data_IF_945184407925
#
_entry.id   IF_945184407925
#
_cell.length_a   1.000
_cell.length_b   1.000
_cell.length_c   1.000
_cell.angle_alpha   90.00
_cell.angle_beta   90.00
_cell.angle_gamma   90.00
#
_symmetry.space_group_name_H-M   'P 1'
#
loop_
_entity.id
_entity.type
_entity.pdbx_description
1 polymer ?
#
# COMPACT_ATOMS: atom_id res chain seq x y z
N UNK A 1 -11.00 -21.60 19.15
CA UNK A 1 -11.36 -20.48 19.07
C UNK A 1 -11.72 -19.06 19.58
N UNK A 2 -11.92 -19.19 21.12
CA UNK A 2 -11.65 -18.63 22.28
C UNK A 2 -9.78 -17.88 22.47
N UNK A 3 -9.17 -19.27 22.24
CA UNK A 3 -8.06 -18.63 22.54
C UNK A 3 -7.48 -17.92 21.60
N UNK A 4 -7.85 -18.56 20.68
CA UNK A 4 -7.30 -17.46 18.94
C UNK A 4 -7.97 -15.64 19.60
N UNK A 5 -8.80 -15.47 20.08
CA UNK A 5 -9.25 -14.17 20.11
C UNK A 5 -8.68 -13.42 21.22
N UNK A 6 -8.07 -14.44 22.66
CA UNK A 6 -7.89 -13.71 23.56
C UNK A 6 -6.18 -13.69 23.15
N UNK A 7 -5.83 -14.80 22.30
CA UNK A 7 -4.30 -14.33 22.27
C UNK A 7 -4.45 -12.58 20.76
N UNK A 8 -5.21 -12.35 20.24
CA UNK A 8 -5.26 -11.43 18.96
C UNK A 8 -5.44 -10.28 20.13
N UNK A 9 -6.09 -10.43 21.08
CA UNK A 9 -6.48 -9.07 22.06
C UNK A 9 -5.88 -9.04 22.81
N UNK A 10 -4.47 -9.15 23.26
CA UNK A 10 -3.68 -9.90 24.42
C UNK A 10 -2.50 -8.88 23.80
N UNK A 11 -2.28 -9.53 22.24
CA UNK A 11 -1.07 -8.68 21.24
C UNK A 11 -1.36 -7.96 20.52
N UNK A 12 -2.64 -7.00 20.84
CA UNK A 12 -2.98 -6.07 20.05
C UNK A 12 -1.93 -5.05 19.44
N UNK A 13 -1.62 -4.38 20.57
CA UNK A 13 -0.66 -3.40 20.36
C UNK A 13 0.74 -3.62 19.43
N UNK A 14 0.99 -5.49 19.44
CA UNK A 14 1.97 -4.96 18.45
C UNK A 14 1.18 -5.41 16.87
N UNK A 15 0.51 -5.52 16.71
CA UNK A 15 -0.44 -5.71 15.73
C UNK A 15 -0.35 -4.39 14.60
N UNK A 16 -0.37 -3.06 15.70
CA UNK A 16 -0.38 -1.99 14.56
C UNK A 16 1.23 -1.62 14.28
N UNK A 17 2.68 -2.03 14.67
CA UNK A 17 3.58 -1.88 14.12
C UNK A 17 3.75 -2.93 13.08
N UNK A 18 3.12 -4.17 13.04
CA UNK A 18 3.22 -5.15 12.15
C UNK A 18 2.53 -4.81 10.82
N UNK A 19 1.66 -4.17 11.14
CA UNK A 19 0.84 -4.03 9.90
C UNK A 19 1.20 -2.43 8.92
N UNK A 20 2.13 -1.64 9.59
CA UNK A 20 2.27 -0.79 9.04
C UNK A 20 3.62 -0.93 8.50
N UNK A 21 4.80 -2.03 9.35
CA UNK A 21 5.83 -2.42 8.59
C UNK A 21 5.87 -3.34 7.82
N UNK A 22 4.49 -4.22 7.36
CA UNK A 22 4.07 -4.62 6.09
C UNK A 22 3.68 -4.19 4.85
N UNK A 23 2.66 -2.95 5.42
CA UNK A 23 2.86 -1.70 4.19
C UNK A 23 3.45 -1.50 3.32
N UNK A 24 4.72 -0.54 4.72
CA UNK A 24 5.45 0.25 4.37
C UNK A 24 6.29 -0.79 3.32
N UNK A 25 6.75 -1.81 3.55
CA UNK A 25 7.87 -2.59 3.10
C UNK A 25 7.27 -2.84 1.57
N UNK A 26 5.70 -2.76 1.60
CA UNK A 26 5.06 -3.52 0.34
C UNK A 26 5.07 -2.26 -1.01
N UNK A 27 5.12 -1.08 0.13
CA UNK A 27 5.39 0.05 -0.63
C UNK A 27 6.61 0.44 -1.42
N UNK A 28 7.78 -0.27 -0.69
CA UNK A 28 8.97 -0.01 -1.51
C UNK A 28 9.49 -0.83 -2.60
N UNK A 29 9.65 0.13 -3.68
CA UNK A 29 9.70 -0.74 -4.79
C UNK A 29 10.75 -2.06 -5.13
N UNK A 30 11.81 -2.27 -4.40
CA UNK A 30 12.54 -3.55 -4.20
C UNK A 30 11.82 -4.44 -3.45
N UNK A 31 10.68 -4.20 -2.23
CA UNK A 31 10.46 -5.28 -1.46
C UNK A 31 8.99 -5.92 -2.21
N UNK A 32 8.13 -4.73 -2.65
CA UNK A 32 7.04 -5.19 -2.97
C UNK A 32 6.94 -6.64 -3.50
N UNK A 33 8.10 -7.11 -4.45
CA UNK A 33 7.96 -8.25 -5.48
C UNK A 33 7.45 -9.60 -3.88
N UNK A 34 7.78 -9.46 -2.92
CA UNK A 34 8.20 -10.64 -1.68
C UNK A 34 7.02 -10.79 -1.56
N UNK A 35 5.81 -9.90 -0.98
CA UNK A 35 4.61 -9.86 0.22
C UNK A 35 3.41 -9.52 -0.56
N UNK A 36 2.24 -10.94 -1.02
CA UNK A 36 1.42 -10.18 -1.56
C UNK A 36 0.44 -9.80 -0.19
N UNK A 37 0.55 -8.65 -0.31
CA UNK A 37 0.17 -7.92 1.11
C UNK A 37 -1.22 -7.67 0.95
N UNK A 38 -2.06 -7.81 0.15
CA UNK A 38 -3.33 -7.33 -0.17
C UNK A 38 -4.39 -8.81 0.12
N UNK A 39 -3.79 -9.86 -0.45
CA UNK A 39 -4.47 -10.96 0.55
C UNK A 39 -4.15 -10.71 2.31
N UNK A 40 -2.88 -10.79 2.45
CA UNK A 40 -2.33 -10.86 3.87
C UNK A 40 -3.30 -9.52 4.30
N UNK A 41 -3.60 -8.07 4.22
CA UNK A 41 -4.19 -7.55 4.83
C UNK A 41 -6.17 -7.60 4.73
N UNK A 42 -6.76 -7.95 3.61
CA UNK A 42 -7.92 -8.59 3.34
C UNK A 42 -8.43 -9.26 4.66
N UNK A 43 -7.40 -10.61 4.48
CA UNK A 43 -7.31 -11.96 5.64
C UNK A 43 -7.32 -11.43 7.24
N UNK A 44 -6.39 -10.56 7.26
CA UNK A 44 -5.97 -9.97 8.61
C UNK A 44 -7.49 -9.24 9.01
N UNK A 45 -7.79 -8.14 8.28
CA UNK A 45 -8.99 -7.60 8.06
C UNK A 45 -10.21 -8.32 8.42
N UNK A 46 -10.32 -9.07 7.57
CA UNK A 46 -11.78 -9.89 8.58
C UNK A 46 -11.39 -10.82 9.62
N UNK A 47 -10.23 -11.06 9.50
CA UNK A 47 -9.97 -11.57 11.02
C UNK A 47 -10.51 -11.07 12.39
N UNK A 48 -9.30 -9.83 12.06
CA UNK A 48 -9.98 -8.89 12.88
C UNK A 48 -11.37 -8.18 13.55
N UNK A 49 -12.49 -8.20 12.46
CA UNK A 49 -13.52 -8.06 12.19
C UNK A 49 -14.27 -9.42 13.07
N UNK A 50 -13.72 -10.15 12.77
CA UNK A 50 -14.64 -11.39 13.32
C UNK A 50 -14.06 -11.67 14.87
N UNK A 51 -13.20 -11.39 15.30
CA UNK A 51 -12.33 -11.04 16.71
C UNK A 51 -13.17 -9.75 17.48
N UNK A 52 -13.63 -8.66 16.56
CA UNK A 52 -14.11 -7.61 17.65
C UNK A 52 -13.12 -6.77 17.62
N UNK A 53 -11.50 -6.83 16.97
CA UNK A 53 -10.60 -5.37 17.55
C UNK A 53 -11.14 -4.45 16.55
N UNK A 54 -10.41 -3.13 17.16
CA UNK A 54 -10.71 -1.95 16.76
C UNK A 54 -9.78 -1.60 15.57
N UNK A 55 -10.44 -1.72 14.27
CA UNK A 55 -9.79 -1.88 12.63
C UNK A 55 -9.30 -0.81 12.42
N UNK A 56 -10.18 0.81 13.54
CA UNK A 56 -9.57 1.99 12.79
C UNK A 56 -8.07 2.08 13.15
N UNK A 57 -7.41 1.86 14.36
CA UNK A 57 -5.80 1.83 14.36
C UNK A 57 -5.19 1.18 13.55
N UNK A 58 -5.40 -0.04 13.19
CA UNK A 58 -4.99 -0.86 11.96
C UNK A 58 -4.91 -0.47 10.48
N UNK A 59 -6.40 0.60 10.47
CA UNK A 59 -6.32 1.06 9.03
C UNK A 59 -5.64 2.37 8.63
N UNK A 60 -5.18 2.82 9.72
CA UNK A 60 -4.90 3.81 9.75
C UNK A 60 -3.04 3.32 9.78
N UNK A 61 -2.70 2.51 10.42
CA UNK A 61 -1.03 1.87 10.72
C UNK A 61 -0.60 1.55 8.88
N UNK A 62 -1.80 0.82 8.07
CA UNK A 62 -1.60 0.29 6.94
C UNK A 62 -1.62 1.45 6.15
N UNK A 63 -2.62 2.31 6.29
CA UNK A 63 -2.51 3.67 5.43
C UNK A 63 -1.30 4.67 5.40
N UNK A 64 -0.78 4.86 6.61
CA UNK A 64 0.40 5.70 6.91
C UNK A 64 1.92 4.91 6.31
N UNK A 65 1.64 3.91 6.93
CA UNK A 65 2.79 2.82 6.14
C UNK A 65 2.87 2.47 4.78
N UNK A 66 1.38 1.99 3.82
CA UNK A 66 1.91 2.25 2.51
C UNK A 66 2.35 4.14 1.69
N UNK A 67 1.48 5.23 2.76
CA UNK A 67 1.89 6.35 2.09
C UNK A 67 3.36 6.88 2.48
N UNK A 68 3.83 6.21 3.35
CA UNK A 68 5.65 6.49 3.98
C UNK A 68 6.44 6.13 2.93
N UNK A 69 6.14 4.59 2.56
CA UNK A 69 6.71 3.43 1.53
C UNK A 69 7.09 4.29 0.16
N UNK A 70 5.50 4.81 -0.25
CA UNK A 70 5.49 5.57 -1.58
C UNK A 70 6.15 6.54 -1.88
N UNK A 71 6.35 7.17 -0.02
CA UNK A 71 7.13 9.06 -0.53
C UNK A 71 8.76 8.28 -0.44
N UNK A 72 9.04 7.27 0.45
CA UNK A 72 10.63 7.05 0.31
C UNK A 72 10.83 6.34 -1.29
N UNK A 73 9.75 5.82 -2.34
CA UNK A 73 10.03 5.25 -3.05
C UNK A 73 10.11 6.65 -4.55
N UNK A 74 9.45 7.79 -4.05
CA UNK A 74 9.41 8.52 -4.91
C UNK A 74 10.79 9.38 -4.82
N UNK A 75 11.03 9.63 -3.53
CA UNK A 75 12.32 10.27 -3.15
C UNK A 75 13.51 9.90 -3.79
N UNK A 76 13.51 7.83 -3.68
CA UNK A 76 14.46 7.22 -4.68
C UNK A 76 14.60 7.93 -5.75
N UNK A 77 13.64 7.87 -6.95
CA UNK A 77 13.35 8.40 -7.75
C UNK A 77 14.11 9.58 -8.35
N UNK A 78 13.62 10.78 -7.38
CA UNK A 78 14.14 11.54 -7.36
C UNK A 78 15.10 12.36 -7.33
N UNK A 79 16.50 11.22 -6.24
CA UNK A 79 17.54 11.40 -5.91
C UNK A 79 18.71 10.43 -7.45
N UNK A 80 17.73 9.24 -7.43
CA UNK A 80 18.61 8.22 -8.52
C UNK A 80 18.72 8.93 -9.94
N UNK A 81 17.36 9.32 -10.47
CA UNK A 81 16.96 10.10 -11.55
C UNK A 81 17.16 9.35 -12.85
N UNK A 82 17.94 9.55 -13.95
CA UNK A 82 17.92 8.84 -15.15
C UNK A 82 19.46 8.07 -15.13
N UNK A 83 19.63 8.00 -13.65
CA UNK A 83 20.81 6.94 -13.50
C UNK A 83 20.28 5.41 -12.95
N UNK A 84 19.20 5.85 -12.84
CA UNK A 84 17.89 4.13 -12.69
C UNK A 84 18.29 3.49 -13.64
N UNK A 85 18.25 4.07 -15.34
CA UNK A 85 18.18 3.80 -16.26
C UNK A 85 19.71 2.75 -16.60
N UNK A 86 20.13 2.92 -15.41
CA UNK A 86 21.06 2.35 -15.91
C UNK A 86 21.67 1.04 -15.13
N UNK A 87 20.33 0.50 -14.22
CA UNK A 87 20.53 0.03 -13.22
C UNK A 87 19.57 -0.94 -13.54
N UNK A 88 19.69 -2.67 -13.20
CA UNK A 88 18.43 -3.43 -13.23
C UNK A 88 17.35 -3.37 -12.64
N UNK A 89 16.05 -3.43 -12.68
CA UNK A 89 15.39 -4.14 -14.05
C UNK A 89 15.44 -2.72 -15.46
N UNK A 90 15.67 -1.74 -15.29
CA UNK A 90 15.09 -0.53 -16.39
C UNK A 90 16.64 -0.44 -17.16
N UNK A 91 17.37 -0.86 -16.69
CA UNK A 91 18.79 -0.55 -17.96
C UNK A 91 18.36 -1.80 -19.15
N UNK A 92 18.08 -3.09 -19.11
CA UNK A 92 17.21 -3.72 -19.58
C UNK A 92 16.39 -3.71 -20.59
N UNK A 93 15.45 -2.64 -20.40
CA UNK A 93 14.45 -2.17 -20.73
C UNK A 93 13.96 -0.48 -20.80
N UNK A 94 14.55 0.38 -21.61
CA UNK A 94 14.41 1.26 -21.57
C UNK A 94 12.97 2.06 -22.21
N UNK A 95 12.68 1.50 -22.69
CA UNK A 95 11.15 1.50 -23.11
C UNK A 95 10.16 2.13 -21.73
N UNK A 96 10.58 1.02 -20.87
CA UNK A 96 9.52 1.13 -18.97
C UNK A 96 9.75 2.75 -19.16
N UNK A 97 10.85 3.49 -18.82
CA UNK A 97 10.74 4.67 -18.60
C UNK A 97 10.35 5.62 -19.52
N UNK A 98 9.96 5.65 -20.69
CA UNK A 98 9.57 6.47 -21.53
C UNK A 98 7.76 6.02 -21.59
N UNK A 99 7.64 4.70 -21.05
CA UNK A 99 6.26 4.24 -20.93
C UNK A 99 6.04 5.34 -19.69
N UNK A 100 6.16 5.18 -18.31
CA UNK A 100 6.02 6.01 -17.43
C UNK A 100 5.83 7.55 -17.44
N UNK A 101 6.80 7.85 -18.35
CA UNK A 101 6.85 9.16 -19.01
C UNK A 101 5.09 9.27 -19.68
N UNK A 102 4.98 8.87 -20.71
CA UNK A 102 3.96 8.58 -21.48
C UNK A 102 2.40 8.86 -20.27
N UNK A 103 2.85 7.87 -19.65
CA UNK A 103 1.52 7.60 -18.51
C UNK A 103 1.24 8.83 -17.84
N UNK A 104 2.23 9.61 -17.14
CA UNK A 104 2.35 10.37 -16.05
C UNK A 104 2.15 12.02 -17.22
N UNK A 105 2.55 11.99 -17.87
CA UNK A 105 2.14 12.87 -19.36
C UNK A 105 0.21 12.77 -19.36
N UNK A 106 -0.27 11.60 -19.68
CA UNK A 106 -2.09 11.48 -19.96
C UNK A 106 -2.54 11.17 -18.90
N UNK A 107 -1.92 11.17 -17.69
CA UNK A 107 -2.80 10.60 -16.33
C UNK A 107 -2.48 11.96 -15.10
N UNK A 108 -1.06 12.51 -15.31
CA UNK A 108 -0.65 12.92 -14.18
C UNK A 108 -0.82 12.57 -12.75
N UNK A 109 -1.29 13.39 -12.19
CA UNK A 109 -1.92 13.02 -10.36
C UNK A 109 -2.75 11.59 -10.43
N UNK A 110 -3.70 11.84 -11.54
CA UNK A 110 -4.43 10.01 -11.73
C UNK A 110 -3.33 9.25 -11.53
N UNK A 111 -2.71 8.98 -11.99
CA UNK A 111 -1.72 8.09 -12.51
C UNK A 111 -1.23 7.63 -11.12
N UNK A 112 -0.87 8.14 -10.44
CA UNK A 112 -0.02 7.77 -8.56
C UNK A 112 -1.19 7.85 -8.20
N UNK A 113 -2.52 7.86 -8.03
CA UNK A 113 -4.08 7.40 -7.28
C UNK A 113 -4.45 6.14 -8.02
N UNK A 114 -4.33 5.64 -8.81
CA UNK A 114 -4.62 4.69 -9.91
C UNK A 114 -3.58 3.64 -9.51
N UNK A 115 -2.31 3.92 -9.81
CA UNK A 115 -1.52 2.75 -10.00
C UNK A 115 -1.14 2.18 -8.66
N UNK A 116 -1.70 3.17 -7.25
CA UNK A 116 -1.89 2.70 -6.25
C UNK A 116 -2.67 1.26 -5.84
N UNK A 117 -3.63 1.02 -6.84
CA UNK A 117 -4.73 0.05 -6.68
C UNK A 117 -4.06 -1.33 -7.89
N UNK A 118 -2.48 -1.25 -8.50
CA UNK A 118 -2.21 -2.03 -9.08
C UNK A 118 -1.08 -3.14 -8.43
N UNK A 119 -1.43 -3.65 -7.42
CA UNK A 119 -0.44 -4.42 -7.29
C UNK A 119 1.00 -4.81 -6.62
N UNK A 120 2.21 -5.04 -7.67
CA UNK A 120 3.43 -4.66 -7.71
C UNK A 120 4.04 -3.48 -8.21
N UNK A 121 3.00 -3.05 -9.40
CA UNK A 121 3.71 -2.23 -10.41
C UNK A 121 3.47 -0.48 -9.18
N UNK A 122 2.46 -0.74 -8.43
CA UNK A 122 2.56 0.05 -7.28
C UNK A 122 3.67 0.84 -7.17
N UNK A 123 4.63 0.43 -6.54
CA UNK A 123 5.70 0.63 -6.11
C UNK A 123 7.14 1.05 -7.03
N UNK A 124 6.68 0.58 -8.26
CA UNK A 124 7.46 0.95 -9.37
C UNK A 124 6.37 2.60 -9.59
N UNK A 125 5.03 2.64 -9.69
CA UNK A 125 4.62 4.10 -10.18
C UNK A 125 5.17 4.69 -9.60
N UNK A 126 5.38 5.23 -7.93
CA UNK A 126 6.35 6.37 -7.29
C UNK A 126 7.17 6.75 -7.46
N UNK A 127 8.33 5.43 -7.72
CA UNK A 127 9.60 5.62 -8.37
C UNK A 127 9.68 6.53 -9.77
N UNK A 128 8.34 5.71 -10.02
CA UNK A 128 8.90 6.81 -11.91
C UNK A 128 8.38 7.83 -11.47
N UNK A 129 7.17 8.28 -11.18
CA UNK A 129 7.07 9.88 -10.32
C UNK A 129 8.47 10.69 -9.97
N UNK A 130 9.00 10.09 -9.25
CA UNK A 130 10.22 10.43 -8.57
C UNK A 130 10.72 10.76 -9.45
N UNK A 131 11.17 10.09 -10.49
CA UNK A 131 12.50 9.99 -12.26
C UNK A 131 12.16 10.93 -12.59
N UNK A 132 10.13 11.39 -12.80
CA UNK A 132 10.12 11.98 -14.32
C UNK A 132 9.59 14.02 -13.50
N UNK A 133 10.64 13.53 -12.24
CA UNK A 133 10.04 15.04 -11.25
C UNK A 133 8.67 15.71 -11.17
N UNK A 134 7.75 14.45 -10.99
CA UNK A 134 6.50 14.89 -10.71
C UNK A 134 6.75 16.09 -9.32
N UNK A 135 5.65 17.22 -9.42
CA UNK A 135 5.32 18.26 -7.92
C UNK A 135 5.29 17.32 -7.13
N UNK A 136 5.52 17.61 -5.84
CA UNK A 136 5.79 17.27 -4.75
C UNK A 136 4.60 17.13 -3.92
N UNK A 137 4.14 18.14 -3.83
CA UNK A 137 2.23 18.02 -3.57
C UNK A 137 1.27 17.71 -4.12
N UNK A 138 1.29 17.87 -5.45
CA UNK A 138 -0.10 17.26 -6.38
C UNK A 138 0.53 15.57 -6.13
N UNK A 139 2.04 15.19 -5.93
CA UNK A 139 1.98 13.11 -5.71
C UNK A 139 1.69 13.23 -4.31
N UNK A 140 1.85 14.05 -3.24
CA UNK A 140 1.51 14.06 -1.67
C UNK A 140 0.63 13.49 -1.56
N UNK A 141 -0.43 14.65 -2.17
CA UNK A 141 -2.26 14.80 -2.12
C UNK A 141 -2.62 13.21 -2.51
N UNK A 142 -2.22 12.62 -3.87
CA UNK A 142 -2.43 11.43 -4.47
C UNK A 142 -2.61 10.18 -3.83
N UNK A 143 -0.96 10.42 -3.26
CA UNK A 143 -0.33 9.56 -2.59
C UNK A 143 -1.25 9.08 -0.95
N UNK A 144 -1.45 9.75 -0.07
CA UNK A 144 -2.16 9.94 0.93
C UNK A 144 -3.37 9.28 0.91
N UNK A 145 -4.19 10.25 -0.04
CA UNK A 145 -5.65 10.11 -0.89
C UNK A 145 -6.15 8.45 -0.94
N UNK A 146 -5.06 8.05 -2.00
CA UNK A 146 -5.27 6.80 -2.32
C UNK A 146 -4.65 5.47 -1.74
N UNK A 147 -3.64 5.58 -0.34
CA UNK A 147 -2.84 4.57 0.49
C UNK A 147 -4.15 4.64 1.57
N UNK A 148 -5.11 6.05 2.00
CA UNK A 148 -5.95 5.72 3.23
C UNK A 148 -7.00 4.81 2.66
N UNK A 149 -7.70 5.65 1.48
CA UNK A 149 -8.40 4.33 0.67
C UNK A 149 -8.28 3.09 0.42
N UNK A 150 -7.27 2.61 -0.07
CA UNK A 150 -6.43 1.10 0.36
C UNK A 150 -6.58 0.67 1.36
N UNK A 151 -6.00 1.20 2.65
CA UNK A 151 -5.70 1.28 4.16
C UNK A 151 -7.13 0.48 4.47
N UNK A 152 -7.91 1.45 4.57
CA UNK A 152 -9.41 1.22 4.62
C UNK A 152 -10.48 0.12 4.07
N UNK A 153 -10.21 0.38 2.63
CA UNK A 153 -10.67 -0.44 2.10
C UNK A 153 -10.49 -2.04 2.03
N UNK A 154 -9.19 -2.16 2.87
CA UNK A 154 -8.13 -3.69 2.62
C UNK A 154 -9.14 -4.20 4.14
N UNK A 155 -8.39 -2.96 5.24
CA UNK A 155 -8.87 -3.69 6.58
C UNK A 155 -10.17 -3.31 7.39
N UNK A 156 -10.37 -2.32 7.11
CA UNK A 156 -11.88 -1.59 7.93
C UNK A 156 -12.95 -2.22 6.98
N UNK A 157 -13.15 -2.40 5.52
CA UNK A 157 -14.12 -2.82 4.82
C UNK A 157 -13.81 -4.43 4.70
N UNK A 158 -12.92 -5.07 4.82
CA UNK A 158 -13.11 -6.48 5.15
C UNK A 158 -13.36 -6.75 6.23
N UNK A 159 -12.65 -5.77 6.94
CA UNK A 159 -13.45 -6.44 8.68
C UNK A 159 -14.73 -6.29 8.88
N UNK A 160 -15.59 -4.89 8.62
CA UNK A 160 -17.23 -4.56 8.63
C UNK A 160 -17.79 -6.02 7.80
N UNK A 161 -17.05 -6.15 6.52
CA UNK A 161 -17.97 -7.08 6.06
C UNK A 161 -18.05 -8.54 6.51
N UNK A 162 -16.89 -9.18 7.27
CA UNK A 162 -16.61 -10.49 7.92
C UNK A 162 -18.19 -9.91 9.69
N UNK A 163 -17.88 -8.89 10.02
CA UNK A 163 -18.71 -9.06 11.34
C UNK A 163 -20.34 -9.05 10.63
N UNK A 164 -20.37 -8.29 9.40
CA UNK A 164 -21.96 -8.35 9.14
C UNK A 164 -22.40 -9.69 8.76
N UNK A 165 -21.58 -10.28 8.05
CA UNK A 165 -21.59 -12.01 8.04
C UNK A 165 -21.47 -12.72 8.70
N UNK A 166 -21.07 -12.72 9.58
CA UNK A 166 -21.44 -13.61 11.09
C UNK A 166 -22.57 -13.13 12.10
N UNK A 167 -22.92 -11.97 11.76
CA UNK A 167 -24.06 -11.38 11.94
C UNK A 167 -25.54 -12.37 11.51
N UNK A 168 -25.70 -12.40 10.68
CA UNK A 168 -26.48 -13.63 9.65
C UNK A 168 -26.32 -14.46 9.66
N UNK A 169 -25.03 -15.36 9.64
CA UNK A 169 -24.94 -16.80 9.52
C UNK A 169 -25.37 -16.99 11.32
N UNK A 170 -25.11 -16.37 11.87
CA UNK A 170 -25.70 -16.65 13.79
C UNK A 170 -26.86 -16.53 13.85
N UNK A 171 -27.96 -16.20 12.82
CA UNK A 171 -29.61 -16.12 12.95
C UNK A 171 -30.13 -17.32 11.86
#
# INVERSE_FOLDING_TARGET
MQDLVEFMHANQQWAIPIVFLIAFAECVAILSWLVPATVFFTTFGALAGATGLNLVPLSLAAALGAASGFWISYWAGLVLGPRVGDHWPLRDNPALLQRGHDFFEKWGVLGVAIGHFFGPIRAVVALVAGIVKMPFWPFQIANFAASFAWGFGLIYGAGRFSEYMLRFAGK
#
